data_IF_430354614357
#
_entry.id   IF_430354614357
#
_cell.length_a   1.000
_cell.length_b   1.000
_cell.length_c   1.000
_cell.angle_alpha   90.00
_cell.angle_beta   90.00
_cell.angle_gamma   90.00
#
_symmetry.space_group_name_H-M   'P 1'
#
loop_
_entity.id
_entity.type
_entity.pdbx_description
1 polymer ?
#
# COMPACT_ATOMS: atom_id res chain seq x y z
N UNK A 1 -2.89 -6.66 -9.50
CA UNK A 1 -1.35 -5.77 -10.35
C UNK A 1 -1.04 -5.05 -9.15
N UNK A 2 0.26 -5.13 -8.87
CA UNK A 2 1.02 -3.60 -8.03
C UNK A 2 1.06 -2.76 -8.83
N UNK A 3 0.97 -1.71 -7.73
CA UNK A 3 1.76 0.08 -8.16
C UNK A 3 2.62 0.20 -7.63
N UNK A 4 3.91 -0.08 -7.77
CA UNK A 4 5.02 0.87 -7.28
C UNK A 4 5.40 2.17 -7.52
N UNK A 5 5.06 3.28 -7.26
CA UNK A 5 5.35 4.80 -7.44
C UNK A 5 7.34 4.77 -6.86
N UNK A 6 8.00 5.23 -7.21
CA UNK A 6 9.21 5.59 -7.43
C UNK A 6 9.25 6.92 -6.19
N UNK A 7 9.98 6.35 -4.90
CA UNK A 7 10.53 7.77 -4.10
C UNK A 7 11.30 8.93 -4.61
N UNK A 8 11.98 8.80 -5.56
CA UNK A 8 13.31 9.29 -6.18
C UNK A 8 12.46 10.55 -7.10
N UNK A 9 10.93 10.06 -7.69
CA UNK A 9 10.92 11.10 -9.01
C UNK A 9 9.03 10.67 -8.66
N UNK A 10 8.22 11.85 -8.70
CA UNK A 10 6.56 11.86 -8.28
C UNK A 10 6.26 11.64 -9.77
N UNK A 11 5.68 10.87 -9.65
CA UNK A 11 4.35 10.57 -11.03
C UNK A 11 3.47 11.90 -11.46
N UNK A 12 3.51 12.27 -12.38
CA UNK A 12 2.18 13.33 -12.72
C UNK A 12 1.29 12.71 -12.84
N UNK A 13 -0.08 13.39 -12.57
CA UNK A 13 -1.74 12.81 -12.41
C UNK A 13 -2.15 12.30 -13.98
N UNK A 14 -1.37 12.35 -15.02
CA UNK A 14 -1.81 12.38 -16.13
C UNK A 14 -0.88 10.54 -16.50
N UNK A 15 0.18 10.73 -16.08
CA UNK A 15 0.99 9.51 -16.07
C UNK A 15 0.61 8.17 -15.06
N UNK A 16 0.06 8.62 -14.20
CA UNK A 16 -0.87 8.04 -13.19
C UNK A 16 -2.15 7.25 -13.71
N UNK A 17 -2.70 8.48 -14.35
CA UNK A 17 -4.37 8.11 -14.91
C UNK A 17 -4.33 7.00 -16.14
N UNK A 18 -2.54 7.62 -17.12
CA UNK A 18 -2.62 6.54 -17.89
C UNK A 18 -2.42 5.52 -17.62
N UNK A 19 -1.09 4.87 -16.53
CA UNK A 19 -1.40 3.43 -15.71
C UNK A 19 -2.49 2.88 -15.54
N UNK A 20 -3.13 3.53 -14.93
CA UNK A 20 -4.60 2.80 -14.41
C UNK A 20 -5.59 2.73 -15.43
N UNK A 21 -5.45 3.36 -16.37
CA UNK A 21 -6.48 3.19 -17.93
C UNK A 21 -5.65 1.68 -18.47
N UNK A 22 -4.60 1.87 -18.69
CA UNK A 22 -3.71 0.82 -18.90
C UNK A 22 -3.80 -0.80 -18.45
N UNK A 23 -4.13 0.01 -17.12
CA UNK A 23 -4.70 -1.73 -16.34
C UNK A 23 -5.79 -1.82 -16.81
N UNK A 24 -6.85 -1.45 -17.15
CA UNK A 24 -8.29 -1.58 -17.24
C UNK A 24 -8.35 -2.05 -18.18
N UNK A 25 -8.15 -1.76 -19.26
CA UNK A 25 -7.50 -1.98 -20.95
C UNK A 25 -7.11 -3.98 -20.70
N UNK A 26 -6.40 -4.05 -19.74
CA UNK A 26 -5.37 -5.53 -19.49
C UNK A 26 -6.82 -6.26 -18.93
N UNK A 27 -7.84 -5.89 -18.61
CA UNK A 27 -8.65 -6.59 -17.52
C UNK A 27 -8.36 -7.06 -16.28
N UNK A 28 -7.53 -5.54 -15.92
CA UNK A 28 -7.26 -5.71 -14.34
C UNK A 28 -8.34 -5.06 -13.75
N UNK A 29 -8.92 -5.16 -12.31
CA UNK A 29 -9.74 -4.94 -11.81
C UNK A 29 -9.17 -4.63 -10.49
N UNK A 30 -7.95 -4.54 -9.93
CA UNK A 30 -7.96 -4.77 -8.46
C UNK A 30 -5.83 -3.81 -8.28
N UNK A 31 -5.63 -3.47 -7.46
CA UNK A 31 -4.25 -2.81 -7.17
C UNK A 31 -4.06 -3.37 -5.64
N UNK A 32 -2.82 -3.06 -5.30
CA UNK A 32 -1.92 -3.14 -4.20
C UNK A 32 -0.67 -1.90 -4.23
N UNK A 33 -1.53 -1.06 -3.31
CA UNK A 33 0.05 0.17 -3.13
C UNK A 33 0.83 -0.56 -2.37
N UNK A 34 1.53 -1.02 -3.08
CA UNK A 34 3.14 -1.81 -2.47
C UNK A 34 4.40 -0.83 -2.47
N UNK A 35 5.00 -0.67 -1.14
CA UNK A 35 4.59 -1.15 0.24
C UNK A 35 4.20 0.03 0.92
N UNK A 36 3.68 0.91 0.63
CA UNK A 36 3.32 1.81 1.35
C UNK A 36 2.12 2.64 0.69
N UNK A 37 1.66 3.49 1.83
CA UNK A 37 0.35 4.50 1.20
C UNK A 37 0.74 5.51 0.23
N UNK A 38 -0.09 5.15 -0.65
CA UNK A 38 0.50 5.99 -2.18
C UNK A 38 -0.25 7.43 -2.04
N UNK A 39 0.13 8.86 -3.05
CA UNK A 39 -0.55 10.26 -3.02
C UNK A 39 -2.01 9.83 -3.02
N UNK A 40 -2.94 10.33 -2.24
CA UNK A 40 -4.52 10.27 -2.21
C UNK A 40 -5.24 10.57 -4.05
N UNK A 41 -4.38 10.79 -4.77
CA UNK A 41 -4.65 10.93 -6.27
C UNK A 41 -4.93 9.22 -6.92
N UNK A 42 -4.30 8.33 -6.47
CA UNK A 42 -4.38 6.86 -7.13
C UNK A 42 -5.86 6.84 -6.43
N UNK A 43 -5.99 7.09 -5.14
CA UNK A 43 -7.51 6.66 -4.66
C UNK A 43 -8.41 7.32 -5.61
N UNK A 44 -8.24 8.30 -5.34
CA UNK A 44 -9.52 9.71 -6.63
C UNK A 44 -9.67 8.35 -7.90
N UNK A 45 -8.16 8.46 -8.28
CA UNK A 45 -8.13 7.72 -9.98
C UNK A 45 -9.10 6.36 -9.54
N UNK A 46 -8.82 5.81 -8.72
CA UNK A 46 -9.19 4.31 -8.88
C UNK A 46 -10.80 4.62 -8.48
N UNK A 47 -11.76 5.31 -7.65
CA UNK A 47 -12.58 5.43 -7.45
C UNK A 47 -13.58 6.30 -8.60
N UNK A 48 -12.97 6.97 -9.87
CA UNK A 48 -13.61 7.33 -11.09
C UNK A 48 -13.38 5.89 -12.00
N UNK A 49 -12.69 5.29 -11.95
CA UNK A 49 -12.47 4.51 -12.93
C UNK A 49 -12.79 2.69 -12.35
N UNK A 50 -13.22 2.83 -11.38
CA UNK A 50 -13.57 1.68 -10.73
C UNK A 50 -12.52 -0.01 -10.89
N UNK A 51 -11.73 0.61 -9.74
CA UNK A 51 -10.67 -0.27 -9.30
C UNK A 51 -10.57 -0.78 -8.22
N UNK A 52 -10.33 -1.95 -7.41
CA UNK A 52 -10.25 -1.95 -6.06
C UNK A 52 -8.61 -1.86 -5.95
N UNK A 53 -8.74 -1.86 -4.47
CA UNK A 53 -7.57 -1.45 -3.38
C UNK A 53 -7.43 -2.03 -2.75
N UNK A 54 -5.83 -2.66 -2.23
CA UNK A 54 -5.68 -2.88 -0.97
C UNK A 54 -4.52 -1.82 -0.53
N UNK A 55 -4.80 -1.05 0.32
CA UNK A 55 -4.11 -0.17 0.65
C UNK A 55 -3.53 -0.88 2.22
N UNK A 56 -1.92 -0.42 1.33
CA UNK A 56 -0.48 -1.06 2.76
C UNK A 56 -0.15 -0.28 3.15
N UNK A 57 0.15 -0.77 5.07
CA UNK A 57 0.85 0.39 5.87
C UNK A 57 2.03 0.61 5.24
N UNK A 58 3.09 1.28 5.19
CA UNK A 58 4.64 1.34 5.01
C UNK A 58 5.24 0.62 6.42
N UNK A 59 5.22 -0.51 6.71
CA UNK A 59 5.86 -1.01 7.25
C UNK A 59 6.48 -2.22 6.40
N UNK A 60 7.49 -2.50 6.28
CA UNK A 60 8.55 -3.55 5.55
C UNK A 60 9.98 -3.28 6.69
N UNK A 61 10.57 -4.30 7.09
CA UNK A 61 11.70 -4.84 7.27
C UNK A 61 12.85 -5.80 6.96
N UNK A 62 12.51 -6.63 5.89
CA UNK A 62 13.05 -7.56 4.40
C UNK A 62 14.39 -7.82 5.22
N UNK A 63 15.17 -6.59 5.49
CA UNK A 63 16.81 -7.04 6.01
C UNK A 63 16.77 -7.63 7.21
N UNK A 64 15.81 -7.99 8.26
CA UNK A 64 15.51 -7.72 10.07
C UNK A 64 14.40 -8.73 9.94
N UNK A 65 13.70 -9.32 8.99
CA UNK A 65 12.58 -10.57 9.26
C UNK A 65 12.31 -10.75 10.37
N UNK A 66 13.50 -11.36 11.21
CA UNK A 66 13.19 -12.17 12.22
C UNK A 66 13.29 -11.26 13.77
N UNK A 67 13.35 -10.10 13.39
CA UNK A 67 14.12 -9.01 14.56
C UNK A 67 13.27 -7.99 15.38
N UNK A 68 12.45 -7.12 14.24
CA UNK A 68 12.28 -5.85 14.00
C UNK A 68 10.71 -5.82 15.15
N UNK A 69 9.68 -6.80 14.22
CA UNK A 69 8.12 -7.02 14.64
C UNK A 69 8.09 -8.12 15.55
N UNK A 70 9.14 -8.72 16.32
CA UNK A 70 9.50 -9.55 17.28
C UNK A 70 9.79 -8.87 18.62
N UNK A 71 10.32 -7.67 18.13
CA UNK A 71 10.80 -6.80 19.34
C UNK A 71 9.62 -5.69 19.80
N UNK A 72 9.23 -5.54 21.42
CA UNK A 72 8.23 -4.88 21.72
C UNK A 72 8.90 -3.48 21.56
N UNK A 73 10.08 -3.26 21.39
CA UNK A 73 10.43 -1.90 21.06
C UNK A 73 9.91 -1.26 20.10
N UNK A 74 9.78 -1.77 19.06
CA UNK A 74 9.17 -1.17 18.05
C UNK A 74 7.79 -0.99 17.62
N UNK A 75 7.23 -2.03 18.52
CA UNK A 75 5.40 -2.70 18.68
C UNK A 75 4.78 -0.76 18.24
N UNK A 76 5.04 0.19 19.22
CA UNK A 76 3.94 1.39 19.10
C UNK A 76 4.51 2.21 17.59
N UNK A 77 6.05 1.89 17.05
CA UNK A 77 5.99 2.83 16.14
C UNK A 77 4.67 2.03 14.48
N UNK A 78 5.39 0.78 14.55
CA UNK A 78 4.33 -0.31 13.72
C UNK A 78 3.24 -0.12 14.05
N UNK A 79 2.46 0.37 14.99
CA UNK A 79 1.57 0.58 15.26
C UNK A 79 0.84 1.86 14.94
N UNK A 80 1.16 2.49 14.96
CA UNK A 80 1.13 3.94 14.42
C UNK A 80 1.33 3.70 12.76
N UNK A 81 2.16 3.45 12.17
CA UNK A 81 2.05 3.31 10.49
C UNK A 81 0.42 2.39 9.56
N UNK A 82 0.26 1.59 10.67
CA UNK A 82 -0.87 1.27 10.33
C UNK A 82 -1.91 2.03 10.57
N UNK A 83 -2.20 2.64 11.62
CA UNK A 83 -3.07 3.56 12.30
C UNK A 83 -3.24 4.72 11.59
N UNK A 84 -2.15 5.88 11.11
CA UNK A 84 -2.21 6.67 10.41
C UNK A 84 -2.72 6.16 9.21
N UNK A 85 -2.85 5.12 8.18
CA UNK A 85 -3.04 4.31 6.75
C UNK A 85 -4.46 4.56 6.85
N UNK A 86 -4.57 4.18 8.42
CA UNK A 86 -6.63 3.85 8.47
C UNK A 86 -6.90 5.04 8.54
N UNK A 87 -6.62 5.49 9.60
CA UNK A 87 -7.27 7.61 10.12
C UNK A 87 -6.92 8.34 8.80
N UNK A 88 -6.39 8.47 7.85
CA UNK A 88 -5.85 9.40 7.10
C UNK A 88 -6.63 9.43 5.93
N UNK A 89 -7.15 8.33 5.05
CA UNK A 89 -7.65 7.68 4.10
C UNK A 89 -9.13 6.85 4.08
N UNK A 90 -10.26 7.55 3.63
CA UNK A 90 -11.33 7.06 3.66
C UNK A 90 -11.68 6.84 1.81
N UNK A 91 -11.82 5.49 1.25
CA UNK A 91 -12.11 6.18 -0.23
C UNK A 91 -13.16 4.50 -0.41
N UNK A 92 -13.61 4.34 -1.03
CA UNK A 92 -14.96 3.40 -1.27
C UNK A 92 -14.12 2.06 -1.91
N UNK A 93 -13.10 2.44 -3.28
CA UNK A 93 -12.10 1.80 -3.87
C UNK A 93 -11.69 0.70 -2.82
N UNK A 94 -11.37 1.30 -1.76
CA UNK A 94 -10.31 0.17 -0.53
C UNK A 94 -11.26 -0.65 -0.28
N UNK A 95 -10.81 -2.21 -0.54
CA UNK A 95 -11.65 -2.95 0.12
C UNK A 95 -10.96 -4.17 1.23
N UNK A 96 -9.62 -3.83 1.22
CA UNK A 96 -9.15 -4.09 2.52
C UNK A 96 -7.41 -3.57 2.78
N UNK A 97 -6.84 -3.62 3.62
CA UNK A 97 -5.72 -3.31 4.57
C UNK A 97 -4.89 -4.23 4.48
N UNK A 98 -3.60 -3.83 4.07
CA UNK A 98 -2.81 -4.86 4.14
C UNK A 98 -1.48 -4.13 5.44
N UNK A 99 -1.15 -5.18 6.62
CA UNK A 99 -0.29 -4.71 7.82
C UNK A 99 1.20 -4.16 7.46
N UNK A 100 1.71 -4.11 6.01
CA UNK A 100 2.99 -4.19 5.49
C UNK A 100 3.63 -5.26 4.48
N UNK A 101 4.69 -5.59 4.27
CA UNK A 101 5.19 -6.20 3.88
C UNK A 101 6.47 -6.67 4.20
N UNK A 102 7.25 -7.80 4.06
CA UNK A 102 8.30 -8.67 4.70
C UNK A 102 8.85 -8.36 5.55
N UNK A 103 7.96 -8.13 6.66
CA UNK A 103 8.41 -7.57 7.84
C UNK A 103 8.49 -8.98 9.12
N UNK A 104 8.25 -10.24 8.97
CA UNK A 104 7.92 -11.44 9.22
C UNK A 104 7.01 -11.36 10.42
N UNK A 105 6.57 -13.04 10.43
CA UNK A 105 5.75 -13.66 11.16
C UNK A 105 6.14 -14.96 11.04
N UNK A 106 6.99 -15.47 11.86
CA UNK A 106 7.35 -16.65 12.23
C UNK A 106 6.81 -16.97 13.62
N UNK A 107 5.67 -17.58 14.04
CA UNK A 107 5.46 -18.34 15.09
C UNK A 107 5.39 -19.61 14.35
N UNK A 108 6.44 -20.41 15.23
CA UNK A 108 6.44 -21.91 15.42
C UNK A 108 6.34 -23.22 14.14
N UNK A 109 7.46 -22.88 13.72
CA UNK A 109 7.61 -24.79 13.35
C UNK A 109 8.45 -25.45 14.57
#
# INVERSE_FOLDING_TARGET
MIITQSREKKQTANELKAELISMKLHNINAIRTSHYPKDPEVLHLCDELGLYVIDEANCESHAKLSSLALNPRFHTAIEQRTKRMFHVKKSPSIIGWSLGNESGLEQDR
#
